data_IF_902041791794
#
_entry.id   IF_902041791794
#
_cell.length_a   1.000
_cell.length_b   1.000
_cell.length_c   1.000
_cell.angle_alpha   90.00
_cell.angle_beta   90.00
_cell.angle_gamma   90.00
#
_symmetry.space_group_name_H-M   'P 1'
#
loop_
_entity.id
_entity.type
_entity.pdbx_description
1 polymer ?
#
# COMPACT_ATOMS: atom_id res chain seq x y z
N UNK A 1 17.01 -2.90 12.96
CA UNK A 1 17.90 -2.03 13.09
C UNK A 1 19.12 -2.10 12.27
N UNK A 2 18.90 -1.65 11.14
CA UNK A 2 20.14 -1.47 10.33
C UNK A 2 20.89 -0.68 10.51
N UNK A 3 21.90 -0.49 11.51
CA UNK A 3 23.39 0.02 11.86
C UNK A 3 24.28 -0.21 10.58
N UNK A 4 24.53 0.64 9.98
CA UNK A 4 26.34 0.93 8.77
C UNK A 4 26.69 1.81 9.26
N UNK A 5 27.71 1.77 9.92
CA UNK A 5 28.59 2.90 9.76
C UNK A 5 29.69 2.29 9.26
N UNK A 6 29.87 3.89 8.73
CA UNK A 6 31.19 3.93 7.80
C UNK A 6 31.25 5.93 7.58
N UNK A 7 32.90 5.84 7.32
CA UNK A 7 33.74 7.25 7.94
C UNK A 7 33.34 8.87 7.72
N UNK A 8 33.17 9.61 8.59
CA UNK A 8 33.23 11.01 8.35
C UNK A 8 32.09 11.93 7.66
N UNK A 9 30.57 11.79 8.33
CA UNK A 9 29.56 12.89 8.61
C UNK A 9 29.44 13.90 8.15
N UNK A 10 28.22 13.45 7.35
CA UNK A 10 26.90 14.64 6.81
C UNK A 10 27.77 14.75 5.48
N UNK A 11 27.20 13.72 4.13
CA UNK A 11 26.68 14.59 3.40
C UNK A 11 25.18 14.94 3.19
N UNK A 12 25.32 16.47 2.91
CA UNK A 12 24.19 16.76 2.84
C UNK A 12 23.19 17.52 1.31
N UNK A 13 22.20 17.10 1.45
CA UNK A 13 21.87 18.08 0.14
C UNK A 13 21.54 19.22 0.49
N UNK A 14 21.26 20.43 -0.48
CA UNK A 14 21.68 21.76 -0.26
C UNK A 14 20.06 22.16 -1.25
N UNK A 15 19.64 23.10 -0.70
CA UNK A 15 18.36 23.60 -1.30
C UNK A 15 18.17 25.37 -1.22
N UNK A 16 19.05 26.15 -2.10
CA UNK A 16 18.67 27.85 -2.20
C UNK A 16 17.43 28.64 -2.51
N UNK A 17 17.24 29.09 -2.25
CA UNK A 17 16.27 30.43 -2.45
C UNK A 17 16.73 31.94 -2.34
N UNK A 18 17.93 32.37 -3.44
CA UNK A 18 18.56 33.36 -3.66
C UNK A 18 20.24 33.52 -2.48
N UNK A 19 21.66 33.75 -2.83
CA UNK A 19 22.08 34.76 -3.75
C UNK A 19 22.88 35.47 -3.46
N UNK A 20 24.49 34.42 -3.69
CA UNK A 20 25.84 34.97 -3.69
C UNK A 20 26.64 33.51 -4.22
N UNK A 21 27.84 33.84 -5.03
CA UNK A 21 28.40 32.55 -5.11
C UNK A 21 30.00 32.27 -4.86
N UNK A 22 30.02 31.63 -3.69
CA UNK A 22 31.11 31.31 -2.96
C UNK A 22 31.02 29.21 -3.07
N UNK A 23 31.38 28.76 -4.08
CA UNK A 23 30.73 27.66 -4.19
C UNK A 23 31.65 26.14 -3.49
N UNK A 24 30.67 25.61 -2.71
CA UNK A 24 31.54 24.24 -1.88
C UNK A 24 30.43 23.38 -3.43
N UNK A 25 31.68 22.45 -4.26
CA UNK A 25 31.16 21.85 -5.24
C UNK A 25 30.10 19.99 -4.16
N UNK A 26 29.56 19.78 -4.44
CA UNK A 26 28.91 18.51 -3.97
C UNK A 26 29.98 17.29 -5.00
N UNK A 27 30.44 16.24 -4.00
CA UNK A 27 31.26 15.40 -4.22
C UNK A 27 30.43 13.81 -3.95
N UNK A 28 29.60 13.79 -4.54
CA UNK A 28 28.89 12.73 -4.26
C UNK A 28 26.97 12.99 -4.31
N UNK A 29 25.88 12.86 -4.97
CA UNK A 29 24.97 12.67 -5.48
C UNK A 29 24.26 11.39 -4.78
N UNK A 30 23.62 10.92 -3.87
CA UNK A 30 23.13 9.99 -3.38
C UNK A 30 21.66 9.96 -3.74
N UNK A 31 21.56 8.62 -4.42
CA UNK A 31 19.66 8.28 -4.82
C UNK A 31 19.06 7.83 -3.68
N UNK A 32 18.02 8.67 -3.66
CA UNK A 32 17.15 7.96 -2.11
C UNK A 32 16.39 6.54 -2.74
N UNK A 33 16.94 5.36 -2.13
CA UNK A 33 16.42 4.07 -2.03
C UNK A 33 15.26 4.03 -0.73
N UNK A 34 14.14 3.18 -1.74
CA UNK A 34 13.08 2.52 -1.23
C UNK A 34 12.35 1.38 -1.18
N UNK A 35 12.23 0.53 0.18
CA UNK A 35 12.17 -1.20 -0.01
C UNK A 35 10.42 -0.87 -0.25
N UNK A 36 9.75 -1.61 -0.89
CA UNK A 36 8.45 -2.25 -0.93
C UNK A 36 8.56 -3.28 0.28
N UNK A 37 7.13 -3.34 0.67
CA UNK A 37 6.56 -3.92 1.92
C UNK A 37 6.64 -3.43 3.31
N UNK A 38 7.10 -2.68 3.48
CA UNK A 38 7.27 -1.93 4.78
C UNK A 38 7.28 -0.24 4.02
N UNK A 39 6.98 0.15 5.73
CA UNK A 39 7.95 1.69 5.56
C UNK A 39 8.77 2.53 5.57
N UNK A 40 9.20 3.32 4.89
CA UNK A 40 10.78 4.55 4.94
C UNK A 40 10.00 5.32 5.21
N UNK A 41 10.77 5.62 6.59
CA UNK A 41 10.91 6.72 6.53
C UNK A 41 12.20 7.52 6.56
N UNK A 42 11.93 8.66 5.95
CA UNK A 42 12.81 10.06 5.11
C UNK A 42 13.03 11.05 5.46
N UNK A 43 14.21 11.81 5.45
CA UNK A 43 14.49 12.90 6.21
C UNK A 43 15.28 14.01 5.40
N UNK A 44 14.93 15.32 5.46
CA UNK A 44 15.43 16.04 4.44
C UNK A 44 16.32 17.40 5.42
N UNK A 45 17.20 17.74 5.25
CA UNK A 45 17.85 18.86 5.73
C UNK A 45 17.65 20.36 5.19
N UNK A 46 17.18 21.49 5.35
CA UNK A 46 17.29 22.69 4.58
C UNK A 46 18.81 23.51 5.12
N UNK A 47 19.26 24.08 4.52
CA UNK A 47 20.53 24.79 4.46
C UNK A 47 20.76 26.07 3.38
N UNK A 48 21.39 26.61 4.13
CA UNK A 48 21.62 28.13 3.09
C UNK A 48 23.41 27.94 1.98
N UNK A 49 23.62 28.89 1.35
CA UNK A 49 24.91 28.96 0.72
C UNK A 49 25.92 28.62 1.11
N UNK A 50 26.10 28.55 2.86
CA UNK A 50 27.05 28.85 3.93
C UNK A 50 26.94 27.35 4.26
N UNK A 51 26.57 26.17 3.98
CA UNK A 51 25.94 25.07 4.68
C UNK A 51 25.13 25.31 6.01
N UNK A 52 24.62 25.90 6.30
CA UNK A 52 24.38 26.42 7.80
C UNK A 52 22.74 25.89 8.02
N UNK A 53 22.68 25.47 8.36
CA UNK A 53 20.62 25.20 8.33
C UNK A 53 19.84 26.26 8.64
N UNK A 54 19.01 26.37 8.23
CA UNK A 54 17.77 27.28 7.72
C UNK A 54 16.67 27.38 9.01
N UNK A 55 16.31 28.33 9.96
CA UNK A 55 15.29 28.07 10.72
C UNK A 55 13.90 27.77 9.39
N UNK A 56 13.11 26.81 9.53
CA UNK A 56 11.86 26.36 8.99
C UNK A 56 10.46 26.60 9.62
N UNK A 57 10.57 26.39 10.93
CA UNK A 57 9.63 25.85 11.72
C UNK A 57 8.09 26.64 11.35
N UNK A 58 8.58 27.98 10.76
CA UNK A 58 7.01 28.53 10.19
C UNK A 58 6.84 28.22 8.95
N UNK A 59 7.31 27.43 8.61
CA UNK A 59 7.50 26.92 7.12
C UNK A 59 6.86 25.49 6.40
N UNK A 60 6.16 25.43 5.76
CA UNK A 60 5.44 24.18 4.91
C UNK A 60 5.96 23.69 3.93
N UNK A 61 6.19 22.44 3.82
CA UNK A 61 7.32 21.69 2.89
C UNK A 61 6.35 20.53 2.19
N UNK A 62 6.69 20.09 0.63
CA UNK A 62 5.82 18.93 0.29
C UNK A 62 7.01 18.36 -0.49
N UNK A 63 7.34 16.96 0.18
CA UNK A 63 7.44 16.13 -0.89
C UNK A 63 6.75 15.77 -2.12
N UNK A 64 7.51 15.40 -3.13
CA UNK A 64 6.19 14.77 -4.14
C UNK A 64 7.20 14.00 -5.21
N UNK A 65 6.28 12.92 -4.92
CA UNK A 65 7.86 11.84 -5.98
C UNK A 65 6.79 11.90 -7.43
N UNK A 66 7.61 11.48 -8.77
CA UNK A 66 7.19 11.69 -9.99
C UNK A 66 8.11 10.31 -10.92
N UNK A 67 6.08 9.96 -11.39
CA UNK A 67 6.90 9.02 -12.52
C UNK A 67 7.66 9.50 -13.62
N UNK A 68 9.01 9.09 -13.50
CA UNK A 68 9.80 8.97 -14.64
C UNK A 68 9.49 9.16 -16.36
N UNK A 69 8.27 8.27 -16.78
CA UNK A 69 7.58 8.61 -17.49
C UNK A 69 6.41 8.93 -18.00
N UNK A 70 5.51 8.61 -16.97
CA UNK A 70 4.25 9.04 -17.36
C UNK A 70 4.24 10.76 -16.76
N UNK A 71 5.46 10.90 -16.01
CA UNK A 71 5.66 12.62 -15.84
C UNK A 71 4.56 13.18 -14.64
N UNK A 72 3.73 12.55 -13.83
CA UNK A 72 2.98 12.35 -13.27
C UNK A 72 3.50 12.21 -11.74
N UNK A 73 2.72 13.14 -10.52
CA UNK A 73 3.18 12.73 -9.29
C UNK A 73 2.23 11.39 -8.75
N UNK A 74 2.78 10.46 -8.57
CA UNK A 74 2.49 9.36 -7.89
C UNK A 74 2.79 9.19 -6.34
N UNK A 75 3.53 10.50 -5.53
CA UNK A 75 3.09 10.06 -3.88
C UNK A 75 3.60 12.11 -3.69
N UNK A 76 2.23 12.42 -2.81
CA UNK A 76 2.59 13.64 -2.18
C UNK A 76 2.35 13.81 -0.69
N UNK A 77 3.22 14.22 0.28
CA UNK A 77 3.66 14.36 1.17
C UNK A 77 3.88 15.15 2.17
N UNK A 78 2.84 15.69 2.67
CA UNK A 78 3.76 16.99 3.75
C UNK A 78 4.46 16.93 4.29
N UNK A 79 5.47 17.52 4.34
CA UNK A 79 6.85 17.02 5.66
C UNK A 79 6.50 17.59 6.87
N UNK A 80 6.84 16.62 7.99
CA UNK A 80 6.65 17.11 9.32
C UNK A 80 8.13 17.71 9.42
N UNK A 81 7.97 19.01 10.58
CA UNK A 81 9.22 19.78 10.72
C UNK A 81 9.55 19.12 12.12
N UNK A 82 11.18 18.86 12.24
CA UNK A 82 11.94 18.39 13.60
C UNK A 82 12.22 19.61 14.56
N UNK A 83 12.14 20.61 13.71
CA UNK A 83 12.71 21.94 14.35
C UNK A 83 11.59 22.41 15.10
N UNK A 84 11.54 22.36 16.29
CA UNK A 84 10.31 23.50 17.01
C UNK A 84 10.92 24.73 17.85
N UNK A 85 12.16 25.16 17.30
CA UNK A 85 12.81 26.06 17.79
C UNK A 85 13.65 26.27 19.12
N UNK A 86 13.25 24.84 20.12
CA UNK A 86 13.81 24.97 21.25
C UNK A 86 15.37 24.41 21.15
N UNK A 87 15.51 23.44 19.91
CA UNK A 87 16.67 23.06 19.90
C UNK A 87 18.06 23.70 18.50
N UNK A 88 18.88 23.31 18.80
CA UNK A 88 20.06 23.58 17.44
C UNK A 88 20.47 22.93 16.67
N UNK A 89 19.94 21.43 17.26
CA UNK A 89 20.44 20.41 16.73
C UNK A 89 19.75 19.52 16.15
N UNK A 90 18.31 20.32 15.83
CA UNK A 90 17.13 19.97 14.33
C UNK A 90 16.45 20.99 13.70
N UNK A 91 17.79 22.04 13.57
CA UNK A 91 17.50 23.41 12.87
C UNK A 91 17.58 22.86 11.29
N UNK A 92 16.33 23.05 10.56
CA UNK A 92 16.13 23.04 9.51
C UNK A 92 16.05 21.38 8.72
N UNK A 93 15.75 20.60 9.65
CA UNK A 93 15.20 19.35 9.68
C UNK A 93 13.67 18.94 9.31
N UNK A 94 13.17 18.33 8.54
CA UNK A 94 11.63 18.22 8.11
C UNK A 94 11.96 16.51 7.98
N UNK A 95 10.91 15.69 8.16
CA UNK A 95 10.84 14.68 7.59
C UNK A 95 9.67 13.91 6.82
N UNK A 96 9.70 12.90 6.18
CA UNK A 96 8.22 12.18 5.71
C UNK A 96 8.50 10.54 6.31
N UNK A 97 7.05 9.46 6.71
CA UNK A 97 7.18 8.53 6.48
C UNK A 97 6.37 8.11 4.89
N UNK A 98 7.02 7.52 4.06
CA UNK A 98 6.55 6.84 2.79
C UNK A 98 6.30 5.33 3.33
N UNK A 99 5.08 5.36 3.31
CA UNK A 99 4.48 3.63 3.69
C UNK A 99 4.21 2.91 3.14
N UNK A 100 3.99 1.80 3.23
CA UNK A 100 3.81 0.54 2.64
C UNK A 100 3.11 0.52 1.61
N UNK A 101 1.92 0.95 2.33
CA UNK A 101 0.52 1.17 1.06
C UNK A 101 0.61 2.57 0.34
N UNK A 102 1.55 3.24 0.19
CA UNK A 102 2.00 4.32 -0.73
C UNK A 102 2.77 3.81 -1.57
N UNK A 103 3.65 2.93 -1.54
CA UNK A 103 4.31 1.81 -2.22
C UNK A 103 3.71 0.83 -3.10
N UNK A 104 2.50 0.96 -2.36
CA UNK A 104 1.70 -0.36 -3.26
C UNK A 104 1.27 -0.46 -4.36
N UNK A 105 0.82 0.49 -4.93
CA UNK A 105 0.47 0.59 -6.29
C UNK A 105 1.41 0.62 -7.68
N UNK A 106 3.00 0.85 -6.59
CA UNK A 106 4.37 1.38 -7.47
C UNK A 106 4.94 0.21 -8.01
N UNK A 107 5.89 0.19 -9.16
CA UNK A 107 6.27 -0.86 -9.58
C UNK A 107 7.62 -0.23 -9.21
N UNK A 108 8.26 -1.41 -9.32
CA UNK A 108 10.16 -1.39 -8.54
C UNK A 108 11.12 -0.60 -9.42
N UNK A 109 11.31 1.09 -9.86
CA UNK A 109 11.76 1.16 -10.73
C UNK A 109 12.47 2.66 -10.46
N UNK A 110 13.01 3.42 -11.19
CA UNK A 110 13.29 5.09 -10.96
C UNK A 110 12.66 5.65 -11.11
N UNK A 111 12.45 6.88 -10.10
CA UNK A 111 11.62 7.87 -9.97
C UNK A 111 12.25 9.10 -9.81
N UNK A 112 11.64 9.89 -9.89
CA UNK A 112 11.74 11.28 -9.57
C UNK A 112 11.48 11.76 -8.11
N UNK A 113 11.83 13.03 -7.79
CA UNK A 113 11.32 13.34 -6.70
C UNK A 113 12.10 15.09 -6.39
N UNK A 114 10.85 15.59 -6.17
CA UNK A 114 11.43 17.45 -5.57
C UNK A 114 10.72 17.74 -4.51
N UNK A 115 10.97 18.66 -3.48
CA UNK A 115 10.80 19.03 -2.56
C UNK A 115 10.34 20.10 -2.60
N UNK A 116 9.69 20.96 -2.52
CA UNK A 116 8.30 22.19 -2.72
C UNK A 116 7.84 22.48 -0.94
N UNK A 117 8.04 23.90 -1.05
CA UNK A 117 7.69 25.20 -0.30
C UNK A 117 6.62 25.31 -0.38
N UNK A 118 5.32 25.68 0.67
CA UNK A 118 3.96 25.71 0.25
C UNK A 118 3.87 26.88 1.66
N UNK A 119 3.50 28.16 0.17
CA UNK A 119 3.24 29.14 1.47
C UNK A 119 1.65 29.17 1.73
N UNK A 120 1.39 30.55 2.63
CA UNK A 120 -0.09 30.40 2.88
C UNK A 120 -0.96 30.68 2.51
N UNK A 121 -0.67 30.98 1.26
CA UNK A 121 -2.03 31.67 0.14
C UNK A 121 -2.02 29.89 -0.91
N UNK A 122 -1.28 29.12 -0.74
CA UNK A 122 -1.19 27.64 -1.41
C UNK A 122 -0.50 27.88 -2.68
N UNK A 123 0.41 28.94 -2.90
CA UNK A 123 1.45 28.90 -3.75
C UNK A 123 2.40 28.01 -3.27
N UNK A 124 3.25 27.26 -4.73
CA UNK A 124 4.36 26.65 -4.71
C UNK A 124 5.45 27.37 -4.81
N UNK A 125 6.75 27.35 -4.59
CA UNK A 125 7.65 27.77 -4.29
C UNK A 125 8.90 26.21 -4.93
N UNK A 126 9.82 26.57 -5.66
CA UNK A 126 10.42 25.49 -5.94
C UNK A 126 11.78 25.41 -4.41
N UNK A 127 12.05 24.51 -4.15
CA UNK A 127 13.74 23.81 -3.37
C UNK A 127 14.32 22.98 -4.29
N UNK A 128 15.58 23.50 -4.92
CA UNK A 128 16.49 23.04 -5.69
C UNK A 128 17.24 21.63 -4.55
N UNK A 129 17.39 20.92 -5.18
CA UNK A 129 18.28 19.14 -5.03
C UNK A 129 19.66 19.70 -4.96
N UNK A 130 20.28 20.72 -5.91
CA UNK A 130 21.88 20.69 -5.88
C UNK A 130 22.03 21.97 -5.93
N UNK A 131 23.56 22.57 -6.51
CA UNK A 131 24.18 23.59 -6.75
C UNK A 131 24.21 24.08 -7.77
N UNK A 132 23.52 22.42 -8.94
CA UNK A 132 23.21 23.26 -10.05
C UNK A 132 22.15 23.27 -10.67
N UNK A 133 21.07 23.98 -9.37
CA UNK A 133 19.82 24.00 -9.36
C UNK A 133 18.52 23.47 -10.23
N UNK A 134 18.86 22.06 -10.32
CA UNK A 134 18.49 21.02 -10.26
C UNK A 134 17.17 20.46 -9.23
N UNK A 135 16.07 20.83 -9.79
CA UNK A 135 14.60 20.59 -9.14
C UNK A 135 14.30 19.37 -8.39
N UNK A 136 15.11 18.17 -9.52
CA UNK A 136 14.47 16.93 -9.75
C UNK A 136 15.64 15.87 -8.46
N UNK A 137 15.69 15.05 -7.64
CA UNK A 137 16.22 13.97 -7.01
C UNK A 137 16.17 12.97 -7.49
N UNK A 138 16.95 11.62 -7.84
CA UNK A 138 16.00 10.60 -8.01
C UNK A 138 15.85 9.47 -7.19
N UNK A 139 14.87 9.07 -7.43
CA UNK A 139 14.30 7.84 -6.00
C UNK A 139 14.03 6.39 -6.71
N UNK A 140 14.91 5.36 -6.30
CA UNK A 140 15.11 4.24 -6.73
C UNK A 140 13.70 3.26 -5.41
N UNK A 141 12.95 2.12 -6.14
CA UNK A 141 12.14 1.61 -5.94
C UNK A 141 12.59 0.14 -6.16
N UNK A 142 12.85 -0.30 -4.51
CA UNK A 142 13.72 -2.13 -4.91
C UNK A 142 12.46 -2.90 -4.19
N UNK A 143 12.11 -4.03 -5.31
CA UNK A 143 11.60 -5.05 -4.19
C UNK A 143 12.29 -6.27 -3.55
N UNK A 144 11.47 -7.28 -3.36
CA UNK A 144 12.35 -8.51 -3.20
C UNK A 144 13.06 -8.61 -1.66
N UNK A 145 12.95 -7.33 -0.58
CA UNK A 145 13.86 -7.32 0.48
C UNK A 145 12.64 -7.99 1.59
N UNK A 146 11.45 -7.84 1.49
CA UNK A 146 9.82 -8.14 2.37
C UNK A 146 9.08 -8.65 1.09
N UNK A 147 7.65 -9.34 2.14
CA UNK A 147 6.52 -10.01 1.69
C UNK A 147 5.96 -9.12 0.76
N UNK A 148 5.80 -9.40 -0.48
CA UNK A 148 4.85 -9.15 -1.41
C UNK A 148 3.45 -9.00 -1.42
N UNK A 149 2.94 -7.86 -1.86
CA UNK A 149 1.49 -7.71 -2.12
C UNK A 149 0.77 -8.57 -2.67
N UNK A 150 0.25 -9.54 -2.27
CA UNK A 150 -0.69 -10.78 -3.14
C UNK A 150 -1.85 -10.36 -3.29
N UNK A 151 -2.73 -9.43 -4.41
CA UNK A 151 -3.90 -9.45 -4.56
C UNK A 151 -5.12 -10.46 -4.32
N UNK A 152 -6.41 -10.10 -3.62
CA UNK A 152 -7.36 -11.09 -3.50
C UNK A 152 -7.96 -11.53 -4.50
N UNK A 153 -8.12 -12.98 -4.98
CA UNK A 153 -9.12 -13.24 -5.97
C UNK A 153 -10.31 -12.55 -6.29
N UNK A 154 -10.66 -11.90 -6.76
CA UNK A 154 -12.07 -11.15 -7.29
C UNK A 154 -13.26 -12.36 -7.56
N UNK A 155 -13.92 -12.35 -7.26
CA UNK A 155 -14.84 -13.44 -7.80
C UNK A 155 -16.61 -12.91 -7.68
N UNK A 156 -16.80 -12.51 -9.33
CA UNK A 156 -17.86 -11.76 -9.55
C UNK A 156 -18.79 -12.62 -10.08
N UNK A 157 -18.29 -13.83 -11.12
CA UNK A 157 -19.06 -14.36 -12.03
C UNK A 157 -19.74 -15.49 -11.05
N UNK A 158 -21.00 -15.97 -11.36
CA UNK A 158 -21.70 -17.12 -10.66
C UNK A 158 -22.70 -17.16 -11.56
N UNK A 159 -22.31 -18.90 -11.93
CA UNK A 159 -23.71 -19.72 -12.78
C UNK A 159 -24.42 -20.47 -12.02
N UNK A 160 -25.58 -20.94 -12.55
CA UNK A 160 -26.66 -21.97 -11.93
C UNK A 160 -26.10 -22.97 -11.91
N UNK A 161 -25.98 -23.56 -10.51
CA UNK A 161 -25.47 -24.84 -10.53
C UNK A 161 -26.59 -25.77 -9.44
N UNK A 162 -27.74 -26.04 -9.75
CA UNK A 162 -28.49 -27.35 -9.05
C UNK A 162 -29.15 -26.61 -8.01
N UNK A 163 -29.19 -27.48 -6.68
CA UNK A 163 -29.80 -26.83 -6.03
C UNK A 163 -29.76 -25.09 -5.24
N UNK A 164 -28.69 -24.97 -5.34
CA UNK A 164 -27.68 -23.89 -5.03
C UNK A 164 -27.91 -23.10 -6.15
N UNK A 165 -28.64 -21.75 -5.81
CA UNK A 165 -29.01 -21.51 -7.42
C UNK A 165 -27.75 -21.04 -7.83
N UNK A 166 -26.81 -20.46 -7.31
CA UNK A 166 -25.05 -19.54 -7.93
C UNK A 166 -23.98 -20.45 -7.71
N UNK A 167 -23.17 -20.31 -7.82
CA UNK A 167 -21.84 -20.81 -7.39
C UNK A 167 -20.66 -20.85 -8.32
N UNK A 168 -19.85 -20.42 -8.04
CA UNK A 168 -18.73 -19.73 -8.62
C UNK A 168 -17.57 -20.80 -9.28
N UNK A 169 -16.76 -20.56 -10.19
CA UNK A 169 -15.65 -21.19 -10.56
C UNK A 169 -14.69 -21.85 -9.37
N UNK A 170 -14.01 -23.17 -9.20
CA UNK A 170 -12.90 -23.35 -8.25
C UNK A 170 -11.86 -22.62 -8.69
N UNK A 171 -11.56 -22.32 -7.19
CA UNK A 171 -10.32 -20.89 -7.06
C UNK A 171 -9.25 -21.81 -6.42
N UNK A 172 -8.19 -21.89 -6.73
CA UNK A 172 -6.70 -22.37 -6.23
C UNK A 172 -6.25 -22.15 -4.66
N UNK A 173 -6.92 -23.10 -3.73
CA UNK A 173 -6.20 -22.51 -2.49
C UNK A 173 -5.04 -22.51 -1.99
N UNK A 174 -4.13 -23.47 -2.73
CA UNK A 174 -2.75 -23.25 -2.85
C UNK A 174 -2.31 -24.07 -1.46
N UNK A 175 -2.67 -25.43 -1.18
CA UNK A 175 -2.70 -26.29 0.00
C UNK A 175 -1.23 -25.95 0.30
N UNK A 176 -0.08 -26.59 -0.68
CA UNK A 176 1.64 -26.38 -0.74
C UNK A 176 1.86 -25.27 -0.20
N UNK A 177 1.76 -24.24 0.20
CA UNK A 177 2.72 -23.00 0.72
C UNK A 177 1.44 -22.54 1.94
N UNK A 178 -0.36 -23.02 2.34
CA UNK A 178 -0.96 -22.76 3.01
C UNK A 178 -0.06 -23.08 4.46
N UNK A 179 0.49 -22.50 5.30
CA UNK A 179 1.24 -23.28 6.38
C UNK A 179 0.62 -23.13 7.82
N UNK A 180 0.63 -23.39 9.19
CA UNK A 180 0.99 -23.43 9.99
C UNK A 180 -0.97 -22.96 10.69
N UNK A 181 -1.72 -22.42 10.11
CA UNK A 181 -2.90 -22.24 10.43
C UNK A 181 -3.93 -22.49 9.37
N UNK A 182 -3.43 -22.32 7.88
CA UNK A 182 -4.05 -22.71 6.96
C UNK A 182 -5.29 -21.45 6.68
N UNK A 183 -5.03 -20.16 7.10
CA UNK A 183 -6.20 -19.72 7.41
C UNK A 183 -6.85 -18.31 5.92
N UNK A 184 -7.98 -18.83 5.56
CA UNK A 184 -8.50 -18.06 5.12
C UNK A 184 -9.48 -17.24 4.84
N UNK A 185 -9.73 -16.17 3.91
CA UNK A 185 -10.87 -14.56 4.06
C UNK A 185 -11.42 -14.46 3.36
N UNK A 186 -12.47 -14.15 3.46
CA UNK A 186 -13.62 -13.78 2.40
C UNK A 186 -14.10 -12.15 2.79
N UNK A 187 -14.06 -11.26 1.41
CA UNK A 187 -14.85 -10.42 1.83
C UNK A 187 -15.60 -10.20 1.14
N UNK A 188 -17.14 -10.17 1.55
CA UNK A 188 -18.66 -10.39 0.66
C UNK A 188 -19.06 -8.74 0.41
N UNK A 189 -19.24 -8.45 -0.97
CA UNK A 189 -20.14 -7.51 -1.32
C UNK A 189 -21.84 -7.87 -1.34
N UNK A 190 -22.34 -7.25 -0.62
CA UNK A 190 -23.70 -7.51 -0.85
C UNK A 190 -24.59 -6.36 -1.63
N UNK A 191 -25.50 -6.35 -2.74
CA UNK A 191 -26.78 -4.98 -2.83
C UNK A 191 -27.71 -5.56 -2.46
N UNK A 192 -28.46 -4.94 -1.23
CA UNK A 192 -29.54 -5.59 -1.25
C UNK A 192 -30.15 -6.98 -0.71
N UNK A 193 -28.77 -7.77 -0.72
CA UNK A 193 -28.63 -9.33 -0.64
C UNK A 193 -29.78 -10.02 0.32
N UNK A 194 -30.74 -10.67 0.51
CA UNK A 194 -31.54 -11.81 1.27
C UNK A 194 -31.13 -13.27 0.91
N UNK A 195 -30.73 -13.99 1.58
CA UNK A 195 -30.37 -15.30 1.16
C UNK A 195 -29.62 -15.62 1.97
N UNK A 196 -28.13 -17.05 1.73
CA UNK A 196 -27.31 -17.63 2.30
C UNK A 196 -26.10 -17.82 1.46
N UNK A 197 -24.97 -18.01 1.85
CA UNK A 197 -23.91 -17.73 1.45
C UNK A 197 -23.38 -18.90 2.17
N UNK A 198 -22.71 -19.91 1.02
CA UNK A 198 -21.93 -20.82 1.84
C UNK A 198 -20.34 -21.07 0.90
N UNK A 199 -19.38 -21.35 1.80
CA UNK A 199 -18.35 -21.34 0.91
C UNK A 199 -17.92 -23.25 1.52
N UNK A 200 -17.34 -23.50 -0.11
CA UNK A 200 -17.43 -24.63 -0.21
C UNK A 200 -15.86 -24.95 -0.62
N UNK A 201 -15.42 -26.02 0.16
CA UNK A 201 -13.58 -26.49 -0.46
C UNK A 201 -14.18 -28.25 -0.99
N UNK A 202 -13.16 -27.83 -1.50
CA UNK A 202 -12.80 -29.83 -1.76
C UNK A 202 -11.09 -30.33 -1.83
N UNK A 203 -10.60 -31.23 -1.68
CA UNK A 203 -9.37 -32.01 -1.49
C UNK A 203 -9.08 -32.48 -2.60
N UNK A 204 -9.80 -32.46 -3.68
CA UNK A 204 -9.76 -32.90 -5.10
C UNK A 204 -8.84 -32.13 -6.04
N UNK A 205 -7.61 -32.47 -6.70
CA UNK A 205 -6.99 -31.82 -8.11
C UNK A 205 -7.58 -31.83 -8.96
N UNK A 206 -8.90 -32.48 -9.35
CA UNK A 206 -9.78 -32.43 -10.31
C UNK A 206 -11.66 -33.04 -9.53
N UNK A 207 -11.84 -31.76 -9.11
CA UNK A 207 -12.97 -31.90 -8.33
C UNK A 207 -14.43 -32.25 -9.15
N UNK A 208 -15.33 -32.98 -9.07
CA UNK A 208 -16.41 -33.09 -9.28
C UNK A 208 -17.33 -32.03 -8.54
N UNK A 209 -18.66 -32.16 -8.62
CA UNK A 209 -19.76 -31.37 -8.10
C UNK A 209 -19.83 -31.86 -7.03
N UNK A 210 -19.72 -33.23 -6.82
CA UNK A 210 -19.88 -33.75 -5.52
C UNK A 210 -18.83 -33.85 -4.62
N UNK A 211 -17.44 -33.76 -4.84
CA UNK A 211 -16.21 -33.46 -4.22
C UNK A 211 -16.11 -32.10 -3.32
N UNK A 212 -16.97 -31.30 -3.46
CA UNK A 212 -17.42 -29.93 -2.47
C UNK A 212 -17.96 -30.32 -1.17
N UNK A 213 -17.65 -29.80 -0.24
CA UNK A 213 -18.12 -30.13 1.06
C UNK A 213 -18.20 -28.73 1.67
N UNK A 214 -19.29 -27.91 2.16
CA UNK A 214 -19.56 -27.02 3.06
C UNK A 214 -18.50 -26.71 4.15
N UNK A 215 -18.15 -25.85 4.39
CA UNK A 215 -17.18 -24.97 5.35
C UNK A 215 -17.68 -24.35 6.29
N UNK A 216 -18.13 -24.49 7.67
CA UNK A 216 -18.32 -23.46 8.73
C UNK A 216 -17.53 -22.65 8.60
N UNK A 217 -17.56 -21.06 8.88
CA UNK A 217 -16.92 -20.40 9.13
C UNK A 217 -16.41 -19.71 10.47
N UNK A 218 -15.18 -18.91 10.10
CA UNK A 218 -15.15 -18.65 11.94
C UNK A 218 -16.60 -18.51 13.14
N UNK A 219 -16.79 -18.45 13.98
CA UNK A 219 -17.79 -17.82 14.71
C UNK A 219 -19.03 -18.10 14.00
N UNK A 220 -19.46 -18.71 13.24
CA UNK A 220 -20.47 -19.18 12.42
C UNK A 220 -21.15 -20.34 13.25
N UNK A 221 -22.36 -20.29 13.35
CA UNK A 221 -23.20 -21.60 13.73
C UNK A 221 -23.77 -22.63 12.78
N UNK A 222 -23.27 -21.91 11.58
CA UNK A 222 -23.81 -22.78 10.40
C UNK A 222 -22.99 -22.51 9.36
N UNK A 223 -22.75 -23.33 8.39
CA UNK A 223 -21.99 -23.42 6.88
C UNK A 223 -23.08 -22.42 6.08
N UNK A 224 -24.03 -22.10 6.40
CA UNK A 224 -25.12 -21.44 5.77
C UNK A 224 -25.18 -20.03 6.19
N UNK A 225 -24.28 -18.70 5.82
CA UNK A 225 -24.33 -17.55 6.35
C UNK A 225 -25.67 -16.40 5.98
N UNK A 226 -26.11 -16.44 6.52
CA UNK A 226 -27.54 -15.80 6.02
C UNK A 226 -27.48 -14.06 6.19
N UNK A 227 -28.19 -13.60 5.07
CA UNK A 227 -28.06 -12.22 5.06
C UNK A 227 -29.33 -11.56 4.79
N UNK A 228 -29.93 -10.47 5.10
CA UNK A 228 -31.42 -9.66 5.46
C UNK A 228 -31.29 -8.30 5.13
N UNK A 229 -31.47 -7.80 3.63
CA UNK A 229 -31.34 -6.86 3.28
C UNK A 229 -29.68 -6.43 3.28
N UNK A 230 -29.27 -6.50 2.77
CA UNK A 230 -27.94 -6.31 3.29
C UNK A 230 -27.05 -5.65 1.74
N UNK A 231 -26.53 -4.25 2.42
CA UNK A 231 -25.81 -3.94 1.63
C UNK A 231 -23.85 -3.52 2.06
N UNK A 232 -23.92 -3.59 3.09
CA UNK A 232 -22.64 -3.54 3.92
C UNK A 232 -21.68 -4.99 3.80
N UNK A 233 -20.53 -4.39 3.82
CA UNK A 233 -19.85 -5.74 3.15
C UNK A 233 -19.01 -6.31 5.02
N UNK A 234 -19.32 -7.98 3.98
CA UNK A 234 -19.26 -8.28 6.00
C UNK A 234 -17.80 -9.55 4.93
N UNK A 235 -16.80 -9.50 6.19
CA UNK A 235 -15.69 -11.00 6.57
C UNK A 235 -15.70 -11.65 7.25
N UNK A 236 -15.27 -12.74 6.22
CA UNK A 236 -15.68 -13.97 7.09
C UNK A 236 -14.07 -14.83 7.24
N UNK A 237 -13.79 -15.38 8.17
CA UNK A 237 -12.63 -16.41 8.31
C UNK A 237 -13.16 -18.16 8.36
N UNK A 238 -12.19 -18.02 7.57
CA UNK A 238 -12.28 -19.99 7.50
C UNK A 238 -10.73 -20.57 7.50
N UNK A 239 -10.32 -21.79 8.78
CA UNK A 239 -9.56 -22.82 8.47
C UNK A 239 -9.52 -23.84 8.18
N UNK A 240 -8.15 -24.10 6.78
CA UNK A 240 -8.44 -25.68 6.70
C UNK A 240 -6.91 -25.80 5.33
N UNK A 241 -6.50 -27.11 4.79
CA UNK A 241 -6.11 -26.50 3.57
C UNK A 241 -7.04 -27.66 2.66
N UNK A 242 -7.54 -26.44 1.73
CA UNK A 242 -8.02 -27.63 0.80
C UNK A 242 -7.31 -27.51 -0.55
N UNK A 243 -7.51 -27.98 -1.21
CA UNK A 243 -7.33 -28.12 -3.15
C UNK A 243 -7.64 -26.85 -3.72
N UNK A 244 -8.79 -26.92 -3.61
CA UNK A 244 -9.53 -25.75 -4.07
C UNK A 244 -10.40 -24.83 -3.24
N UNK A 245 -11.16 -23.58 -3.36
CA UNK A 245 -12.16 -23.30 -2.48
C UNK A 245 -13.45 -22.42 -3.81
N UNK A 246 -14.78 -22.60 -3.33
CA UNK A 246 -15.69 -22.06 -4.32
C UNK A 246 -16.53 -21.58 -3.32
N UNK A 247 -17.52 -20.68 -3.96
CA UNK A 247 -18.39 -19.83 -3.26
C UNK A 247 -20.06 -20.42 -4.02
N UNK A 248 -20.83 -20.55 -2.83
CA UNK A 248 -22.26 -20.85 -3.51
C UNK A 248 -23.50 -20.01 -2.67
N UNK A 249 -24.17 -19.31 -3.46
CA UNK A 249 -24.98 -19.12 -2.80
C UNK A 249 -26.71 -18.96 -3.11
N UNK A 250 -27.57 -19.21 -2.23
CA UNK A 250 -28.69 -19.42 -2.69
C UNK A 250 -30.03 -17.94 -1.93
N UNK A 251 -30.85 -17.90 -2.72
CA UNK A 251 -31.85 -16.66 -2.97
C UNK A 251 -33.03 -16.97 -1.71
N UNK A 252 -33.33 -16.10 -0.48
CA UNK A 252 -34.65 -15.82 -0.01
C UNK A 252 -35.68 -15.44 -0.96
N UNK A 253 -36.80 -16.52 -1.09
CA UNK A 253 -37.80 -16.06 -1.66
C UNK A 253 -38.52 -14.29 -1.30
N UNK A 254 -37.85 -13.62 -0.52
CA UNK A 254 -37.76 -12.04 -0.97
C UNK A 254 -36.83 -11.07 -1.53
N UNK A 255 -35.61 -12.24 -2.08
CA UNK A 255 -34.45 -11.36 -2.34
C UNK A 255 -34.76 -10.61 -3.75
N UNK A 256 -34.22 -9.48 -3.34
CA UNK A 256 -34.52 -8.18 -4.30
C UNK A 256 -32.64 -7.55 -4.78
N UNK A 257 -31.83 -8.18 -3.81
CA UNK A 257 -30.96 -8.19 -4.02
C UNK A 257 -29.63 -9.19 -5.09
N UNK A 258 -28.51 -8.73 -4.89
CA UNK A 258 -27.39 -10.20 -4.92
C UNK A 258 -26.13 -9.89 -4.30
N UNK A 259 -25.20 -10.84 -4.39
CA UNK A 259 -23.79 -10.97 -3.96
C UNK A 259 -23.20 -10.16 -5.31
N UNK A 260 -22.80 -9.15 -4.88
CA UNK A 260 -22.13 -8.53 -6.46
C UNK A 260 -20.78 -8.84 -6.73
N UNK A 261 -19.88 -9.15 -5.31
CA UNK A 261 -18.63 -9.94 -5.42
C UNK A 261 -17.93 -10.29 -4.22
N UNK A 262 -17.09 -11.58 -4.38
CA UNK A 262 -16.21 -11.79 -2.98
C UNK A 262 -14.87 -11.48 -3.46
N UNK A 263 -13.93 -11.28 -2.41
CA UNK A 263 -12.96 -11.13 -2.32
C UNK A 263 -12.07 -12.29 -1.94
N UNK A 264 -11.54 -12.86 -2.10
CA UNK A 264 -11.32 -14.36 -1.48
C UNK A 264 -9.26 -13.69 -1.47
N UNK A 265 -8.83 -14.34 -0.39
CA UNK A 265 -7.55 -14.20 -0.08
C UNK A 265 -7.08 -15.31 1.27
N UNK A 266 -5.89 -16.03 0.99
CA UNK A 266 -5.51 -17.19 1.80
C UNK A 266 -4.12 -16.76 2.23
#
# INVERSE_FOLDING_TARGET
>A
MQTVQRYLINQLVIAYISGYHGRNSKVYDRRLTLHRGVSNPVSFTFKNEDQKAQNISAKTYEFNMIDSESKKAVITKTLTILDDGSTVSTTGDASCTITEGDLLPLDAKFYNFAVREVNSDGSREVTYADTGYAAAGTVEILDGAYPEFVASTNVSTFSSGGPLAYVSGSIDARPGINNNKALHTIAVYTKNFTGALRVQGTMSASPSETDYFDITMEDAGSPANSFTSSTTVSNFNFTGVYHSVRFAWGNSSSNTGVIDKILYRQ
#
